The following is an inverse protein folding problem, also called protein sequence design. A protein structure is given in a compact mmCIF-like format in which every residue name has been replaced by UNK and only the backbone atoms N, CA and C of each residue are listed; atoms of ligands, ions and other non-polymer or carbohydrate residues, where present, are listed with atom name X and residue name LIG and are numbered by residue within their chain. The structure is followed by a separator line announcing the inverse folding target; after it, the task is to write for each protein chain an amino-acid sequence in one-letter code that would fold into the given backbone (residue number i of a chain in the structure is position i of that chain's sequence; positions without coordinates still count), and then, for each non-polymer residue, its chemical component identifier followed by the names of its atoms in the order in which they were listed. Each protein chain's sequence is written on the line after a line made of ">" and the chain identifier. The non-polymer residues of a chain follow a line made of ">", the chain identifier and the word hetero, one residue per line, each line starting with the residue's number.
data_IF_908382246216
#
_entry.id   IF_908382246216
#
_cell.length_a   1.000
_cell.length_b   1.000
_cell.length_c   1.000
_cell.angle_alpha   90.00
_cell.angle_beta   90.00
_cell.angle_gamma   90.00
#
_symmetry.space_group_name_H-M   'P 1'
#
loop_
_entity.id
_entity.type
_entity.pdbx_description
1 polymer ?
#
# COMPACT_ATOMS: atom_id res chain seq x y z
N UNK A 1 -3.63 -13.04 -5.42
CA UNK A 1 -3.09 -11.52 -4.50
C UNK A 1 -2.08 -11.92 -3.59
N UNK A 2 -1.92 -12.62 -2.82
CA UNK A 2 -0.86 -13.01 -1.62
C UNK A 2 0.73 -12.79 -2.51
N UNK A 3 0.98 -13.43 -3.08
CA UNK A 3 2.32 -13.79 -4.19
C UNK A 3 2.68 -12.29 -4.63
N UNK A 4 1.13 -11.01 -4.96
CA UNK A 4 1.83 -10.30 -5.72
C UNK A 4 2.27 -9.22 -4.70
N UNK A 5 1.38 -9.05 -3.28
CA UNK A 5 1.73 -8.21 -2.01
C UNK A 5 3.39 -8.77 -1.61
N UNK A 6 3.61 -10.08 -1.92
CA UNK A 6 5.08 -10.67 -1.21
C UNK A 6 6.37 -9.99 -1.93
N UNK A 7 5.80 -10.03 -3.56
CA UNK A 7 6.87 -9.37 -4.28
C UNK A 7 7.00 -7.97 -4.56
N UNK A 8 6.14 -6.85 -4.12
CA UNK A 8 5.83 -5.70 -4.15
C UNK A 8 6.69 -5.30 -3.07
N UNK A 9 7.55 -4.02 -3.16
CA UNK A 9 8.49 -3.22 -1.81
C UNK A 9 7.61 -3.39 -0.49
N UNK A 10 8.20 -3.75 0.23
CA UNK A 10 7.61 -3.57 1.84
C UNK A 10 6.93 -1.99 2.01
N UNK A 11 5.72 -2.31 2.94
CA UNK A 11 5.06 -1.36 3.17
C UNK A 11 6.23 -0.68 4.65
N UNK A 12 5.29 0.63 5.43
CA UNK A 12 4.67 1.49 4.69
C UNK A 12 4.49 2.14 3.33
N UNK A 13 3.39 2.41 2.51
CA UNK A 13 3.62 3.31 1.26
C UNK A 13 2.52 4.52 1.54
N UNK A 14 3.19 5.51 1.91
CA UNK A 14 3.08 6.63 1.50
C UNK A 14 2.97 8.02 0.52
N UNK A 15 1.96 8.50 0.05
CA UNK A 15 1.65 9.57 -0.94
C UNK A 15 1.94 10.80 -0.47
N UNK A 16 3.26 11.51 -1.00
CA UNK A 16 3.46 12.65 -0.73
C UNK A 16 3.39 13.61 -1.84
N UNK A 17 2.58 14.97 -1.28
CA UNK A 17 2.17 15.19 -2.93
C UNK A 17 2.98 17.08 -2.74
N UNK A 18 3.38 17.61 -3.50
CA UNK A 18 3.88 18.83 -3.34
C UNK A 18 3.06 19.89 -3.38
N UNK A 19 3.09 21.03 -2.70
CA UNK A 19 2.22 21.92 -1.95
C UNK A 19 0.90 21.28 -1.05
N UNK A 20 1.04 20.01 -0.93
CA UNK A 20 0.00 19.17 0.08
C UNK A 20 0.87 18.98 1.49
N UNK A 21 1.89 17.97 1.37
CA UNK A 21 2.27 17.51 2.47
C UNK A 21 4.22 18.14 1.98
N UNK A 22 4.53 18.38 1.74
CA UNK A 22 5.98 18.89 0.95
C UNK A 22 5.97 19.98 0.31
N UNK A 23 6.97 21.16 0.74
CA UNK A 23 6.72 22.78 -0.07
C UNK A 23 8.47 22.79 -1.35
N UNK A 24 8.41 21.47 -1.92
CA UNK A 24 9.66 21.25 -2.87
C UNK A 24 9.60 19.99 -3.64
N UNK A 25 9.74 19.84 -5.07
CA UNK A 25 10.24 18.77 -5.29
C UNK A 25 9.00 17.82 -6.37
N UNK A 26 9.01 17.03 -6.62
CA UNK A 26 8.21 16.01 -7.45
C UNK A 26 6.91 15.15 -6.42
N UNK A 27 5.81 14.95 -6.84
CA UNK A 27 4.87 13.66 -6.64
C UNK A 27 5.63 12.32 -6.16
N UNK A 28 5.58 11.94 -4.98
CA UNK A 28 6.12 10.57 -5.02
C UNK A 28 5.26 9.67 -4.04
N UNK A 29 5.59 8.73 -3.52
CA UNK A 29 4.83 7.42 -3.01
C UNK A 29 6.46 6.83 -1.94
N UNK A 30 6.41 7.46 -0.94
CA UNK A 30 7.63 7.17 -0.26
C UNK A 30 7.22 5.63 0.47
N UNK A 31 8.22 4.70 0.07
CA UNK A 31 7.94 3.61 0.61
C UNK A 31 8.99 2.85 1.55
N UNK A 32 8.75 2.49 2.49
CA UNK A 32 8.91 2.12 4.29
C UNK A 32 9.50 3.03 5.24
N UNK A 33 9.89 2.69 5.89
CA UNK A 33 10.48 4.05 7.58
C UNK A 33 11.32 3.88 7.74
N UNK A 34 11.96 4.76 8.88
CA UNK A 34 13.42 4.81 9.38
C UNK A 34 14.12 3.79 8.86
N UNK A 35 15.04 2.72 9.31
CA UNK A 35 15.70 2.13 8.78
C UNK A 35 15.16 1.20 7.64
N UNK A 36 14.18 0.59 7.73
CA UNK A 36 13.19 0.04 6.60
C UNK A 36 12.56 1.11 5.26
N UNK A 37 13.12 2.75 5.47
CA UNK A 37 13.23 2.81 4.09
C UNK A 37 13.38 2.65 2.89
N UNK A 38 12.98 2.31 1.80
CA UNK A 38 13.32 1.86 0.17
C UNK A 38 12.75 3.14 -0.82
N UNK A 39 13.33 2.85 -1.61
CA UNK A 39 13.01 4.05 -2.43
C UNK A 39 11.63 4.68 -2.68
N UNK A 40 12.00 6.21 -3.03
CA UNK A 40 10.76 6.77 -3.55
C UNK A 40 10.01 6.14 -4.93
N UNK A 41 8.88 6.09 -5.06
CA UNK A 41 8.26 5.83 -6.66
C UNK A 41 7.53 7.27 -7.23
N UNK A 42 7.83 7.92 -8.26
CA UNK A 42 7.25 8.40 -8.77
C UNK A 42 6.78 7.79 -9.77
N UNK A 43 5.09 8.47 -9.85
CA UNK A 43 4.43 7.72 -11.19
C UNK A 43 3.98 8.79 -12.44
N UNK A 44 4.65 8.90 -13.27
CA UNK A 44 4.26 9.99 -14.14
C UNK A 44 3.34 9.73 -14.97
N UNK A 45 2.20 10.78 -15.04
CA UNK A 45 1.05 10.98 -15.80
C UNK A 45 -0.35 10.44 -14.85
N UNK A 46 0.12 10.08 -13.21
CA UNK A 46 -0.95 9.68 -12.48
C UNK A 46 -2.04 10.90 -11.75
N UNK A 47 -2.94 11.36 -11.46
CA UNK A 47 -3.10 12.18 -10.79
C UNK A 47 -2.86 11.93 -9.37
N UNK A 48 -3.26 12.90 -8.25
CA UNK A 48 -3.04 12.68 -7.18
C UNK A 48 -4.02 11.57 -6.53
N UNK A 49 -5.00 11.62 -6.52
CA UNK A 49 -5.88 10.70 -6.55
C UNK A 49 -5.38 8.92 -6.97
N UNK A 50 -4.77 9.11 -7.84
CA UNK A 50 -4.27 7.65 -8.56
C UNK A 50 -3.02 7.40 -7.82
N UNK A 51 -1.85 8.41 -7.23
CA UNK A 51 -1.29 7.88 -6.91
C UNK A 51 -1.38 7.70 -4.92
N UNK A 52 -2.09 8.49 -4.78
CA UNK A 52 -2.88 8.41 -2.77
C UNK A 52 -4.09 6.74 -3.13
N UNK A 53 -4.86 6.12 -3.85
CA UNK A 53 -4.63 5.12 -4.64
C UNK A 53 -4.46 4.06 -4.27
N UNK A 54 -2.65 3.55 -5.23
CA UNK A 54 -1.82 3.20 -5.31
C UNK A 54 -1.43 2.83 -3.69
N UNK A 55 -0.89 4.24 -3.20
CA UNK A 55 -0.44 3.95 -1.56
C UNK A 55 -0.87 3.30 -0.75
N UNK A 56 -2.27 3.81 -0.85
CA UNK A 56 -3.24 2.80 -0.03
C UNK A 56 -3.10 0.98 0.33
N UNK A 57 -3.78 1.23 -1.40
CA UNK A 57 -3.72 -0.31 -1.91
C UNK A 57 -2.49 -1.11 -1.47
N UNK A 58 -1.15 -0.97 -1.15
CA UNK A 58 -0.25 -1.46 -0.46
C UNK A 58 -0.21 -2.11 0.89
N UNK A 59 -1.52 -1.16 1.71
CA UNK A 59 -1.82 -1.97 2.88
C UNK A 59 -2.76 -2.56 3.40
N UNK A 60 -3.71 -1.99 2.38
CA UNK A 60 -4.99 -2.51 2.23
C UNK A 60 -5.74 -3.94 1.89
N UNK A 61 -5.15 -4.39 0.64
CA UNK A 61 -4.60 -5.44 0.18
C UNK A 61 -4.30 -6.79 1.22
N UNK A 62 -3.00 -6.60 1.69
CA UNK A 62 -2.51 -7.55 2.51
C UNK A 62 -3.85 -7.58 3.67
N UNK A 63 -4.46 -6.61 4.35
CA UNK A 63 -5.43 -7.05 5.04
C UNK A 63 -6.74 -7.41 5.07
N UNK A 64 -7.22 -7.11 3.66
CA UNK A 64 -8.36 -7.65 2.97
C UNK A 64 -8.09 -9.29 2.81
N UNK A 65 -6.89 -9.94 2.75
CA UNK A 65 -6.40 -10.99 2.59
C UNK A 65 -6.81 -11.73 4.30
N UNK A 66 -5.82 -10.90 4.98
CA UNK A 66 -6.04 -11.64 6.21
C UNK A 66 -7.34 -11.85 6.68
N UNK A 67 -8.46 -10.99 5.87
CA UNK A 67 -9.86 -10.88 6.85
C UNK A 67 -10.61 -11.85 5.79
N UNK A 68 -10.44 -11.79 4.87
CA UNK A 68 -11.03 -13.26 4.30
C UNK A 68 -10.38 -14.54 4.57
N UNK A 69 -9.06 -14.91 5.00
CA UNK A 69 -8.32 -15.83 5.61
C UNK A 69 -9.11 -15.84 7.03
N UNK A 70 -9.68 -15.32 7.86
CA UNK A 70 -10.05 -15.46 8.79
C UNK A 70 -11.34 -15.88 8.93
N UNK A 71 -12.37 -15.25 7.67
CA UNK A 71 -13.77 -15.02 7.21
C UNK A 71 -13.84 -16.78 7.50
N UNK A 72 -13.00 -17.19 5.87
CA UNK A 72 -12.76 -18.55 5.53
C UNK A 72 -13.18 -19.44 6.58
N UNK A 73 -12.22 -19.36 7.70
CA UNK A 73 -11.89 -20.38 9.05
C UNK A 73 -12.83 -20.35 9.38
N UNK A 74 -13.21 -18.93 10.10
CA UNK A 74 -14.58 -19.23 10.57
C UNK A 74 -15.69 -20.17 9.92
N UNK A 75 -16.50 -19.80 9.07
CA UNK A 75 -16.94 -20.83 7.85
C UNK A 75 -17.02 -21.81 8.30
N UNK A 76 -15.63 -22.58 8.25
CA UNK A 76 -15.28 -23.92 8.51
C UNK A 76 -15.52 -24.38 9.58
N UNK A 77 -15.81 -23.44 10.98
CA UNK A 77 -15.73 -23.62 12.04
C UNK A 77 -17.92 -23.81 12.47
N UNK A 78 -18.12 -23.41 11.47
CA UNK A 78 -19.26 -23.17 11.33
C UNK A 78 -20.45 -24.30 10.61
N UNK A 79 -19.60 -25.23 9.89
CA UNK A 79 -19.92 -25.84 8.87
C UNK A 79 -19.29 -27.69 8.95
N UNK A 80 -19.45 -27.63 10.53
CA UNK A 80 -18.54 -29.53 11.10
C UNK A 80 -19.31 -30.31 9.75
#
# INVERSE_FOLDING_TARGET
>A
MRRRCDAALPGPWISFVEGRDHTSGSDFIRTGEGDTRGPDLEIPGATHADQDFIAHARQDIPRLLAEIDRLKNELRMLQP
#
